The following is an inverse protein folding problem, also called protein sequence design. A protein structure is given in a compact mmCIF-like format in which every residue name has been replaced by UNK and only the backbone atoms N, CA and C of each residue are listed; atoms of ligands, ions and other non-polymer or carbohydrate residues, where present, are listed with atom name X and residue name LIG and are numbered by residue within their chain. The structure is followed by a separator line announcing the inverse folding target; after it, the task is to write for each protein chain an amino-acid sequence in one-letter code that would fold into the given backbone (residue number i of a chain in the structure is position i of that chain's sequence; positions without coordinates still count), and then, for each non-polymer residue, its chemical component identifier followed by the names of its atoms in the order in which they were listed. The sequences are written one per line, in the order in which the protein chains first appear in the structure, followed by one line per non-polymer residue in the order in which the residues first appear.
data_IF_386796434861
#
_entry.id   IF_386796434861
#
_cell.length_a   1.000
_cell.length_b   1.000
_cell.length_c   1.000
_cell.angle_alpha   90.00
_cell.angle_beta   90.00
_cell.angle_gamma   90.00
#
_symmetry.space_group_name_H-M   'P 1'
#
loop_
_entity.id
_entity.type
_entity.pdbx_description
1 polymer ?
#
# COMPACT_ATOMS: atom_id res chain seq x y z
N UNK A 1 28.40 -11.91 24.74
CA UNK A 1 27.20 -11.75 24.66
C UNK A 1 26.95 -11.29 23.56
N UNK A 2 26.09 -12.25 23.13
CA UNK A 2 25.06 -11.63 21.67
C UNK A 2 24.60 -10.18 22.26
N UNK A 3 24.97 -9.30 21.10
CA UNK A 3 24.13 -7.67 21.62
C UNK A 3 22.87 -7.83 21.22
N UNK A 4 21.47 -7.86 22.01
CA UNK A 4 20.84 -7.56 21.52
C UNK A 4 20.42 -6.64 20.26
N UNK A 5 19.79 -7.36 19.65
CA UNK A 5 18.99 -6.84 18.21
C UNK A 5 18.19 -5.37 18.82
N UNK A 6 18.66 -4.46 17.47
CA UNK A 6 18.28 -2.56 17.57
C UNK A 6 16.87 -2.64 17.79
N UNK A 7 16.19 -1.91 18.31
CA UNK A 7 15.01 -1.58 18.49
C UNK A 7 14.53 -1.25 17.31
N UNK A 8 13.28 -1.61 16.49
CA UNK A 8 12.56 -0.87 15.20
C UNK A 8 11.54 -0.03 15.23
N UNK A 9 11.24 0.55 14.60
CA UNK A 9 10.34 1.54 14.69
C UNK A 9 9.74 0.79 12.83
N UNK A 10 8.49 0.68 13.22
CA UNK A 10 7.44 0.44 11.70
C UNK A 10 6.51 1.89 11.28
N UNK A 11 6.88 2.40 10.09
CA UNK A 11 6.51 3.36 9.75
C UNK A 11 5.22 3.20 8.89
N UNK A 12 4.80 1.88 8.93
CA UNK A 12 3.74 1.92 7.67
C UNK A 12 2.42 2.19 8.27
N UNK A 13 1.42 1.91 7.33
CA UNK A 13 0.50 2.75 7.63
C UNK A 13 -0.64 1.67 8.83
N UNK A 14 -1.17 2.07 9.71
CA UNK A 14 -2.15 1.25 10.11
C UNK A 14 -3.63 0.67 9.01
N UNK A 15 -3.92 -0.88 9.83
CA UNK A 15 -3.21 -1.50 11.07
C UNK A 15 -2.13 -2.42 10.79
N UNK A 16 -1.20 -2.32 9.41
CA UNK A 16 -0.75 -3.30 9.45
C UNK A 16 0.52 -2.33 9.64
N UNK A 17 1.63 -1.33 10.57
CA UNK A 17 1.77 -1.36 11.51
C UNK A 17 1.98 -1.89 12.54
N UNK A 18 0.70 -2.20 13.46
CA UNK A 18 0.40 -2.86 14.77
C UNK A 18 0.36 -4.49 14.44
N UNK A 19 0.22 -4.93 13.25
CA UNK A 19 0.57 -6.34 12.57
C UNK A 19 1.78 -6.50 12.74
N UNK A 20 2.69 -5.88 12.42
CA UNK A 20 4.15 -5.86 12.18
C UNK A 20 5.02 -5.72 13.09
N UNK A 21 4.53 -5.32 13.74
CA UNK A 21 4.88 -5.11 15.29
C UNK A 21 4.77 -6.28 16.10
N UNK A 22 3.11 -6.52 16.38
CA UNK A 22 2.86 -8.27 17.24
C UNK A 22 4.11 -9.15 16.51
N UNK A 23 4.31 -9.31 15.09
CA UNK A 23 4.84 -10.48 14.70
C UNK A 23 6.23 -10.41 14.88
N UNK A 24 6.95 -9.13 14.85
CA UNK A 24 8.14 -9.30 15.36
C UNK A 24 8.23 -9.19 16.51
N UNK A 25 7.68 -8.73 17.62
CA UNK A 25 7.66 -8.88 18.85
C UNK A 25 7.68 -10.55 19.74
N UNK A 26 6.85 -11.08 18.54
CA UNK A 26 6.92 -12.80 18.43
C UNK A 26 8.18 -13.33 18.45
N UNK A 27 9.13 -12.49 17.97
CA UNK A 27 10.26 -12.98 17.19
C UNK A 27 11.49 -13.08 18.05
N UNK A 28 10.72 -12.12 19.29
CA UNK A 28 12.01 -11.25 20.11
C UNK A 28 12.57 -10.14 19.95
N UNK A 29 11.96 -9.77 18.40
CA UNK A 29 12.20 -8.13 18.16
C UNK A 29 11.79 -7.12 18.91
N UNK A 30 11.91 -5.76 19.64
CA UNK A 30 11.89 -4.82 20.26
C UNK A 30 11.13 -3.51 18.97
N UNK A 31 9.85 -3.78 18.79
CA UNK A 31 9.35 -2.73 17.69
C UNK A 31 8.13 -2.66 18.07
N UNK A 32 7.76 -0.82 17.69
CA UNK A 32 7.01 0.15 17.89
C UNK A 32 6.92 0.99 16.82
N UNK A 33 5.26 0.91 17.08
CA UNK A 33 4.33 1.23 15.51
C UNK A 33 4.80 2.98 15.56
N UNK A 34 5.31 3.74 14.68
CA UNK A 34 5.37 5.02 14.28
C UNK A 34 4.71 5.45 12.73
N UNK A 35 3.64 5.28 12.58
CA UNK A 35 2.94 5.48 11.36
C UNK A 35 3.36 6.61 10.96
N UNK A 36 4.08 6.78 9.35
CA UNK A 36 4.28 7.63 8.77
C UNK A 36 3.35 8.31 7.77
N UNK A 37 2.32 7.60 7.58
CA UNK A 37 1.10 7.96 6.67
C UNK A 37 -0.53 7.26 7.45
N UNK A 38 -1.04 7.92 7.40
CA UNK A 38 -2.14 8.23 7.30
C UNK A 38 -3.68 7.47 6.59
N UNK A 39 -4.06 6.51 7.04
CA UNK A 39 -5.44 6.04 5.81
C UNK A 39 -6.84 6.66 6.32
N UNK A 40 -7.14 7.46 5.48
CA UNK A 40 -8.49 7.74 6.23
C UNK A 40 -9.82 7.41 4.73
N UNK A 41 -10.87 7.69 5.40
CA UNK A 41 -11.90 6.86 4.36
C UNK A 41 -11.53 7.61 3.10
N UNK A 42 -12.67 7.66 1.93
CA UNK A 42 -13.00 8.75 0.62
C UNK A 42 -13.14 9.88 1.26
N UNK A 43 -12.71 10.88 0.56
CA UNK A 43 -13.02 12.35 0.32
C UNK A 43 -15.01 12.50 -0.04
N UNK A 44 -15.38 11.67 -0.91
CA UNK A 44 -16.20 11.64 -1.21
C UNK A 44 -16.60 10.17 -1.45
N UNK A 45 -18.09 10.32 0.16
CA UNK A 45 -18.39 8.59 0.26
C UNK A 45 -19.65 8.45 -0.65
N UNK A 46 -20.13 9.74 -1.13
CA UNK A 46 -21.47 9.31 -1.69
C UNK A 46 -21.04 8.80 -3.39
N UNK A 47 -19.77 9.37 -4.21
CA UNK A 47 -19.30 8.69 -5.34
C UNK A 47 -18.96 7.65 -5.20
N UNK A 48 -18.13 7.18 -3.70
CA UNK A 48 -17.35 5.74 -3.51
C UNK A 48 -19.10 5.05 -3.25
N UNK A 49 -19.88 4.97 -3.01
CA UNK A 49 -21.03 4.48 -2.86
C UNK A 49 -22.28 4.10 -4.22
N UNK A 50 -21.82 5.16 -4.81
CA UNK A 50 -22.58 5.42 -6.41
C UNK A 50 -21.72 4.14 -7.19
N UNK A 51 -20.55 3.90 -7.27
CA UNK A 51 -19.60 3.15 -8.04
C UNK A 51 -19.83 2.55 -7.51
N UNK A 52 -19.99 1.76 -6.19
CA UNK A 52 -20.39 0.35 -5.39
C UNK A 52 -21.70 -0.12 -5.91
N UNK A 53 -22.43 0.69 -6.45
CA UNK A 53 -24.09 0.41 -6.60
C UNK A 53 -23.89 0.11 -8.26
N UNK A 54 -23.48 0.87 -8.72
CA UNK A 54 -22.93 0.78 -10.38
C UNK A 54 -21.81 -0.60 -10.48
N UNK A 55 -21.36 -1.33 -10.10
CA UNK A 55 -20.80 -2.00 -10.13
C UNK A 55 -20.85 -3.00 -11.08
N UNK A 56 -21.90 -3.36 -11.13
CA UNK A 56 -22.34 -4.12 -12.04
C UNK A 56 -22.48 -4.17 -13.74
N UNK A 57 -22.34 -2.82 -13.76
CA UNK A 57 -21.96 -1.77 -15.07
C UNK A 57 -20.26 -2.05 -15.60
N UNK A 58 -19.92 -2.48 -15.55
CA UNK A 58 -18.48 -2.86 -15.38
C UNK A 58 -17.84 -3.74 -15.51
N UNK A 59 -16.85 -4.26 -16.71
CA UNK A 59 -16.44 -5.65 -17.27
C UNK A 59 -14.90 -6.44 -16.04
N UNK A 60 -14.69 -5.05 -15.40
CA UNK A 60 -13.09 -5.20 -14.64
C UNK A 60 -13.21 -4.49 -13.60
N UNK A 61 -12.92 -4.74 -12.37
CA UNK A 61 -12.60 -3.46 -11.54
C UNK A 61 -10.88 -3.98 -11.05
N UNK A 62 -10.43 -2.79 -11.10
CA UNK A 62 -8.71 -2.76 -10.51
C UNK A 62 -8.75 -2.26 -9.39
N UNK A 63 -8.72 -3.32 -8.37
CA UNK A 63 -8.05 -2.67 -6.74
C UNK A 63 -6.21 -2.43 -6.98
N UNK A 64 -5.63 -1.16 -6.97
CA UNK A 64 -4.93 -0.82 -6.53
C UNK A 64 -3.77 -1.35 -5.62
N UNK A 65 -4.63 -1.69 -4.23
CA UNK A 65 -3.34 -1.62 -3.32
C UNK A 65 -4.58 -2.78 -2.30
N UNK A 66 -4.27 -3.27 -1.15
CA UNK A 66 -4.93 -3.77 0.09
C UNK A 66 -5.82 -2.71 0.73
N UNK A 67 -5.47 -1.51 0.93
CA UNK A 67 -6.04 -0.49 1.49
C UNK A 67 -7.57 0.11 0.67
N UNK A 68 -6.77 -0.24 -0.52
CA UNK A 68 -8.01 0.20 -1.75
C UNK A 68 -9.32 -0.84 -1.68
N UNK A 69 -8.80 -2.37 -1.41
CA UNK A 69 -9.98 -3.43 -1.35
C UNK A 69 -10.62 -3.44 0.12
N UNK A 70 -9.89 -3.15 1.22
CA UNK A 70 -10.79 -2.57 2.26
C UNK A 70 -11.24 -1.68 2.56
N UNK A 71 -10.90 -0.28 1.98
CA UNK A 71 -12.26 0.59 2.02
C UNK A 71 -13.23 0.68 1.05
N UNK A 72 -13.35 -0.26 -0.33
CA UNK A 72 -14.12 -0.62 -1.48
C UNK A 72 -15.09 -1.23 -0.90
N UNK A 73 -14.80 -2.43 -0.23
CA UNK A 73 -15.77 -3.74 0.52
C UNK A 73 -16.38 -3.54 1.68
N UNK A 74 -16.37 -2.30 2.17
CA UNK A 74 -16.25 -1.85 3.94
C UNK A 74 -17.94 -2.18 4.10
N UNK A 75 -18.86 -1.33 2.99
CA UNK A 75 -20.08 -1.51 3.14
C UNK A 75 -20.60 -3.07 3.40
N UNK A 76 -20.10 -4.26 3.03
CA UNK A 76 -20.42 -5.55 2.38
C UNK A 76 -21.33 -5.14 0.79
N UNK A 77 -21.88 -4.23 0.65
CA UNK A 77 -22.36 -3.94 -0.22
C UNK A 77 -21.99 -4.46 -2.16
N UNK A 78 -20.88 -3.85 -2.07
CA UNK A 78 -20.14 -4.35 -3.38
C UNK A 78 -20.05 -5.77 -3.52
N UNK A 79 -19.37 -6.42 -2.11
CA UNK A 79 -19.23 -7.83 -2.04
C UNK A 79 -20.61 -8.67 -2.19
N UNK A 80 -21.37 -8.48 -1.55
CA UNK A 80 -22.83 -8.93 -2.15
C UNK A 80 -23.34 -8.91 -3.84
N UNK A 81 -22.99 -8.06 -4.49
CA UNK A 81 -22.74 -7.79 -6.02
C UNK A 81 -21.77 -9.32 -6.25
N UNK A 82 -21.22 -8.78 -6.12
CA UNK A 82 -19.51 -9.76 -6.66
C UNK A 82 -19.80 -11.29 -5.97
N UNK A 83 -20.67 -11.98 -5.00
CA UNK A 83 -21.15 -12.86 -4.63
C UNK A 83 -22.29 -13.71 -5.11
N UNK A 84 -23.44 -12.89 -5.63
CA UNK A 84 -24.32 -13.15 -6.15
C UNK A 84 -24.11 -14.43 -7.13
N UNK A 85 -23.92 -15.48 -6.95
CA UNK A 85 -23.23 -16.45 -7.82
C UNK A 85 -24.40 -16.57 -9.21
N UNK A 86 -24.86 -16.40 -9.14
CA UNK A 86 -26.92 -17.02 -10.15
C UNK A 86 -27.21 -15.68 -10.72
N UNK A 87 -26.80 -14.59 -10.67
CA UNK A 87 -27.44 -13.13 -11.39
C UNK A 87 -26.41 -12.91 -12.04
N UNK A 88 -26.65 -12.38 -13.32
CA UNK A 88 -26.06 -11.76 -14.63
C UNK A 88 -24.63 -10.70 -14.28
N UNK A 89 -23.73 -11.50 -13.53
CA UNK A 89 -22.64 -9.90 -13.29
C UNK A 89 -21.24 -10.71 -13.36
N UNK A 90 -20.40 -10.58 -14.33
CA UNK A 90 -19.77 -11.18 -14.83
C UNK A 90 -17.80 -10.07 -14.40
N UNK A 91 -18.15 -9.48 -13.94
CA UNK A 91 -17.05 -8.60 -13.16
C UNK A 91 -15.47 -9.42 -13.01
N UNK A 92 -14.95 -9.20 -13.32
CA UNK A 92 -13.33 -9.18 -13.20
C UNK A 92 -12.83 -8.22 -11.92
N UNK A 93 -11.97 -8.88 -11.23
CA UNK A 93 -11.55 -7.99 -10.08
C UNK A 93 -9.77 -8.40 -10.41
N UNK A 94 -8.89 -7.02 -10.71
CA UNK A 94 -7.56 -7.00 -11.19
C UNK A 94 -6.62 -6.60 -9.77
N UNK A 95 -6.27 -7.37 -9.69
CA UNK A 95 -4.99 -6.97 -8.32
C UNK A 95 -3.52 -6.91 -8.56
N UNK A 96 -3.01 -5.76 -8.66
CA UNK A 96 -1.75 -5.76 -8.97
C UNK A 96 -0.10 -6.67 -8.46
N UNK A 97 -0.92 -7.47 -7.71
CA UNK A 97 0.04 -8.33 -6.92
C UNK A 97 -0.41 -9.20 -5.68
N UNK A 98 0.39 -9.95 -5.39
CA UNK A 98 -0.30 -11.27 -4.64
C UNK A 98 -0.58 -10.61 -3.00
N UNK A 99 -0.11 -9.64 -2.63
CA UNK A 99 -0.87 -8.54 -1.15
C UNK A 99 -2.13 -8.12 -1.66
N UNK A 100 -2.24 -7.71 -2.80
CA UNK A 100 -3.34 -7.05 -2.90
C UNK A 100 -4.73 -8.31 -2.87
N UNK A 101 -4.28 -9.53 -3.91
CA UNK A 101 -5.42 -10.48 -3.95
C UNK A 101 -5.61 -11.66 -2.73
N UNK A 102 -4.74 -11.53 -2.01
CA UNK A 102 -4.52 -11.78 -0.41
C UNK A 102 -6.07 -11.40 0.35
N UNK A 103 -5.79 -9.99 0.70
CA UNK A 103 -6.65 -9.49 0.80
C UNK A 103 -8.12 -9.10 0.43
N UNK A 104 -8.58 -9.33 -1.18
CA UNK A 104 -9.55 -9.63 -1.58
C UNK A 104 -10.20 -10.82 -1.22
N UNK A 105 -9.60 -11.70 -0.92
CA UNK A 105 -9.87 -13.23 -1.03
C UNK A 105 -10.63 -13.16 0.73
N UNK A 106 -9.48 -12.47 1.50
CA UNK A 106 -9.55 -12.23 3.06
C UNK A 106 -11.31 -11.35 3.19
N UNK A 107 -11.62 -10.86 2.10
CA UNK A 107 -12.52 -9.53 1.84
C UNK A 107 -13.63 -10.75 1.45
N UNK A 108 -13.58 -11.75 1.03
CA UNK A 108 -14.71 -13.03 0.35
C UNK A 108 -14.91 -12.69 -0.97
N UNK A 109 -14.20 -11.89 -1.64
CA UNK A 109 -14.29 -12.12 -2.79
C UNK A 109 -13.67 -13.51 -3.60
N UNK A 110 -14.60 -13.96 -4.35
CA UNK A 110 -13.79 -15.17 -4.95
C UNK A 110 -12.98 -15.36 -5.71
N UNK A 111 -11.89 -16.64 -5.45
CA UNK A 111 -10.52 -16.70 -5.81
C UNK A 111 -10.51 -16.64 -7.38
N UNK A 112 -11.72 -17.19 -8.11
CA UNK A 112 -11.81 -17.53 -9.65
C UNK A 112 -12.28 -16.31 -10.14
N UNK A 113 -12.58 -14.92 -9.66
CA UNK A 113 -12.49 -13.87 -10.48
C UNK A 113 -11.30 -12.91 -10.18
N UNK A 114 -10.43 -13.13 -9.54
CA UNK A 114 -9.36 -12.30 -9.28
C UNK A 114 -8.38 -12.89 -10.16
N UNK A 115 -7.73 -11.47 -11.19
CA UNK A 115 -6.87 -11.81 -11.91
C UNK A 115 -6.01 -11.15 -11.42
N UNK A 116 -4.10 -11.39 -11.26
CA UNK A 116 -3.37 -10.99 -11.15
C UNK A 116 -1.90 -11.44 -11.90
N UNK A 117 -0.69 -10.53 -12.09
CA UNK A 117 0.30 -11.35 -12.46
C UNK A 117 0.66 -12.45 -12.15
N UNK A 118 1.31 -13.40 -12.96
CA UNK A 118 1.33 -15.12 -12.32
C UNK A 118 2.57 -14.88 -11.27
N UNK A 119 2.65 -16.22 -10.58
CA UNK A 119 2.97 -16.03 -9.40
C UNK A 119 4.67 -16.02 -9.14
N UNK A 120 5.60 -16.52 -10.97
CA UNK A 120 7.10 -16.32 -11.31
C UNK A 120 7.22 -15.09 -11.71
N UNK A 121 5.91 -14.08 -11.71
CA UNK A 121 6.64 -12.74 -12.32
C UNK A 121 7.42 -12.15 -11.33
N UNK A 122 9.05 -11.38 -12.19
CA UNK A 122 9.94 -11.01 -11.84
C UNK A 122 9.18 -9.46 -10.56
N UNK A 123 7.86 -8.98 -11.19
CA UNK A 123 7.75 -7.70 -10.93
C UNK A 123 6.58 -7.54 -11.01
N UNK A 124 5.65 -6.84 -9.68
CA UNK A 124 4.50 -6.97 -9.21
C UNK A 124 3.82 -5.06 -9.15
N UNK A 125 3.63 -4.75 -11.17
CA UNK A 125 2.89 -3.65 -11.15
C UNK A 125 2.17 -3.63 -12.39
N UNK A 126 2.21 -2.93 -12.90
CA UNK A 126 0.38 -2.48 -14.17
C UNK A 126 0.80 -3.02 -15.23
N UNK A 127 2.07 -3.13 -15.62
CA UNK A 127 2.89 -3.78 -16.96
C UNK A 127 2.54 -4.95 -16.62
N UNK A 128 2.81 -5.89 -15.58
CA UNK A 128 2.51 -7.06 -15.14
C UNK A 128 1.57 -7.71 -15.11
N UNK A 129 0.93 -7.01 -14.84
CA UNK A 129 -1.10 -7.00 -14.77
C UNK A 129 -1.83 -7.02 -16.14
N UNK A 130 -1.08 -5.85 -17.04
CA UNK A 130 -1.73 -5.88 -18.14
C UNK A 130 -1.30 -7.30 -18.82
N UNK A 131 -0.02 -7.50 -19.16
CA UNK A 131 0.48 -9.11 -19.69
C UNK A 131 -0.65 -10.12 -19.18
N UNK A 132 -1.37 -9.71 -18.15
CA UNK A 132 -2.25 -10.96 -17.91
C UNK A 132 -3.77 -10.69 -18.13
N UNK A 133 -3.87 -9.36 -18.04
CA UNK A 133 -5.33 -9.47 -18.20
C UNK A 133 -6.25 -8.41 -20.02
N UNK A 134 -4.99 -7.74 -20.30
CA UNK A 134 -4.48 -7.02 -21.25
C UNK A 134 -5.95 -7.70 -22.87
N UNK A 135 -5.19 -9.27 -22.95
CA UNK A 135 -6.42 -9.99 -24.04
C UNK A 135 -7.30 -10.05 -23.91
N UNK A 136 -8.11 -9.88 -22.73
CA UNK A 136 -9.12 -9.99 -22.35
C UNK A 136 -10.06 -8.62 -22.74
N UNK A 137 -9.55 -7.26 -23.14
CA UNK A 137 -9.97 -5.53 -23.19
C UNK A 137 -10.12 -5.65 -24.12
N UNK A 138 -11.78 -5.46 -24.36
CA UNK A 138 -12.12 -5.02 -26.11
C UNK A 138 -12.70 -3.95 -26.18
N UNK A 139 -13.06 -3.83 -27.29
CA UNK A 139 -13.74 -2.21 -27.30
C UNK A 139 -15.30 -2.20 -26.55
N UNK A 140 -15.66 -1.14 -25.75
CA UNK A 140 -16.44 -1.24 -25.13
C UNK A 140 -16.78 -1.60 -24.01
N UNK A 141 -15.29 -2.18 -23.32
CA UNK A 141 -15.15 -2.96 -21.98
C UNK A 141 -15.56 -1.67 -21.10
N UNK A 142 -15.92 -1.37 -19.49
CA UNK A 142 -15.55 -0.56 -19.15
C UNK A 142 -14.71 -1.22 -18.03
N UNK A 143 -13.71 -0.24 -17.51
CA UNK A 143 -13.25 -0.56 -16.11
C UNK A 143 -12.85 0.30 -15.17
N UNK A 144 -13.43 -0.07 -13.73
CA UNK A 144 -13.60 0.77 -12.77
C UNK A 144 -12.20 0.30 -12.05
N UNK A 145 -10.91 1.67 -11.53
CA UNK A 145 -10.22 1.85 -11.01
C UNK A 145 -10.35 2.55 -9.78
N UNK A 146 -10.34 1.59 -8.40
CA UNK A 146 -10.26 1.40 -6.93
C UNK A 146 -9.08 2.25 -6.59
N UNK A 147 -8.69 3.58 -6.47
CA UNK A 147 -7.82 3.88 -5.68
C UNK A 147 -7.69 4.47 -4.38
N UNK A 148 -6.36 4.82 -3.65
CA UNK A 148 -6.21 6.05 -3.47
C UNK A 148 -5.96 7.20 -3.68
N UNK A 149 -6.00 8.22 -2.80
CA UNK A 149 -5.59 9.87 -3.49
C UNK A 149 -4.86 10.75 -2.12
N UNK A 150 -3.65 11.66 -1.96
CA UNK A 150 -3.39 12.64 -1.83
C UNK A 150 -4.24 13.10 -1.06
N UNK A 151 -4.37 13.42 0.31
CA UNK A 151 -5.44 14.26 0.85
C UNK A 151 -5.18 15.51 0.26
N UNK A 152 -6.11 16.57 0.10
CA UNK A 152 -5.69 18.11 -0.67
C UNK A 152 -5.38 17.92 -2.00
N UNK A 153 -5.29 16.62 -2.64
CA UNK A 153 -5.11 17.10 -4.26
C UNK A 153 -6.36 16.99 -4.48
N UNK A 154 -6.93 16.96 -6.10
CA UNK A 154 -8.05 17.25 -6.50
C UNK A 154 -8.52 15.43 -7.26
N UNK A 155 -8.15 14.71 -5.88
CA UNK A 155 -8.72 13.38 -6.81
C UNK A 155 -7.54 12.61 -7.24
N UNK A 156 -6.53 13.54 -8.18
CA UNK A 156 -5.84 13.40 -9.08
C UNK A 156 -4.39 11.91 -8.38
N UNK A 157 -4.72 10.94 -8.11
CA UNK A 157 -3.72 10.09 -7.39
C UNK A 157 -3.01 9.79 -8.82
N UNK A 158 -1.77 9.41 -8.69
CA UNK A 158 -0.75 9.01 -9.61
C UNK A 158 -0.18 7.80 -9.39
N UNK A 159 -0.20 7.02 -10.39
CA UNK A 159 0.44 5.79 -10.45
C UNK A 159 -0.41 4.46 -11.54
N UNK A 160 -1.37 4.64 -12.02
CA UNK A 160 -1.54 4.29 -12.61
C UNK A 160 -2.27 4.77 -14.41
N UNK A 161 -1.91 5.66 -14.73
CA UNK A 161 -1.85 6.53 -16.21
C UNK A 161 -1.55 5.41 -17.36
N UNK A 162 -0.59 4.61 -17.27
CA UNK A 162 0.01 4.04 -18.15
C UNK A 162 -0.81 2.63 -18.37
N UNK A 163 -1.53 2.32 -17.59
CA UNK A 163 -2.59 1.21 -17.74
C UNK A 163 -4.18 1.58 -18.22
N UNK A 164 -4.38 2.90 -17.73
CA UNK A 164 -5.51 3.34 -18.11
C UNK A 164 -5.28 3.94 -19.64
N UNK A 165 -3.96 4.28 -20.10
CA UNK A 165 -4.09 4.66 -21.58
C UNK A 165 -3.64 3.05 -22.17
N UNK A 166 -3.46 2.10 -21.87
CA UNK A 166 -3.61 0.84 -22.31
C UNK A 166 -4.84 0.22 -22.55
N UNK A 167 -5.71 0.21 -21.45
CA UNK A 167 -7.16 0.09 -21.59
C UNK A 167 -7.89 1.05 -22.65
N UNK A 168 -7.44 2.23 -22.54
CA UNK A 168 -8.07 3.29 -23.83
C UNK A 168 -7.27 2.66 -25.33
N UNK A 169 -6.29 2.50 -25.08
CA UNK A 169 -5.70 1.69 -26.48
C UNK A 169 -6.47 0.65 -27.29
N UNK A 170 -6.65 -0.19 -25.92
CA UNK A 170 -7.68 -1.20 -27.17
C UNK A 170 -8.78 -0.73 -26.99
N UNK A 171 -9.51 -0.16 -26.76
CA UNK A 171 -10.94 0.57 -27.61
C UNK A 171 -11.70 0.60 -25.84
N UNK A 172 -11.40 0.73 -24.97
CA UNK A 172 -11.77 0.24 -23.37
C UNK A 172 -12.29 1.65 -22.89
N UNK A 173 -12.88 1.78 -21.81
CA UNK A 173 -13.04 2.77 -21.12
C UNK A 173 -12.75 2.93 -19.88
N UNK A 174 -12.15 3.57 -18.58
CA UNK A 174 -11.65 3.74 -17.58
C UNK A 174 -12.32 5.06 -16.57
N UNK A 175 -13.02 4.30 -15.64
CA UNK A 175 -13.35 5.15 -14.60
C UNK A 175 -12.85 4.90 -13.42
N UNK A 176 -12.87 6.21 -12.50
CA UNK A 176 -12.09 6.10 -11.20
C UNK A 176 -12.59 6.41 -10.31
N UNK A 177 -12.65 6.10 -9.35
CA UNK A 177 -13.00 6.16 -7.51
C UNK A 177 -12.10 5.87 -6.71
N UNK A 178 -11.73 7.15 -5.88
CA UNK A 178 -11.45 7.47 -4.49
C UNK A 178 -11.65 6.50 -3.16
N UNK A 179 -11.42 5.48 -3.00
CA UNK A 179 -11.65 4.52 -1.89
C UNK A 179 -11.35 5.26 -0.64
N UNK A 180 -10.10 6.11 -0.46
CA UNK A 180 -9.30 6.41 0.36
C UNK A 180 -8.28 7.63 0.45
N UNK A 181 -7.88 8.35 1.04
CA UNK A 181 -7.05 9.63 1.68
C UNK A 181 -6.13 9.11 2.16
N UNK A 182 -4.45 9.55 1.43
CA UNK A 182 -3.38 9.23 2.42
C UNK A 182 -3.09 10.72 2.88
N UNK A 183 -2.51 10.82 3.71
CA UNK A 183 -1.78 12.02 5.06
C UNK A 183 -0.46 12.05 5.56
N UNK A 184 -0.08 12.85 5.91
CA UNK A 184 0.63 12.79 7.20
C UNK A 184 0.06 12.53 8.66
N UNK A 185 0.34 11.57 9.32
CA UNK A 185 -0.46 11.22 10.42
C UNK A 185 -0.20 12.28 11.49
N UNK A 186 -1.61 12.93 11.97
CA UNK A 186 -1.28 14.17 13.10
C UNK A 186 -0.35 13.46 14.67
N UNK A 187 0.77 13.45 14.95
CA UNK A 187 1.28 12.84 15.79
C UNK A 187 1.46 13.67 16.84
N UNK A 188 1.47 12.50 17.80
CA UNK A 188 0.98 13.10 19.77
C UNK A 188 2.32 13.82 19.90
N UNK A 189 2.77 14.45 20.57
CA UNK A 189 3.95 14.99 21.38
C UNK A 189 4.91 14.10 21.43
N UNK A 190 4.30 13.21 22.50
CA UNK A 190 5.39 11.62 22.85
C UNK A 190 5.56 11.06 21.31
N UNK A 191 4.77 11.22 20.19
CA UNK A 191 5.11 10.44 19.01
C UNK A 191 6.36 11.28 18.03
N UNK A 192 6.29 12.33 18.16
CA UNK A 192 7.45 13.67 18.19
C UNK A 192 8.49 12.88 18.76
N UNK A 193 8.60 13.43 20.36
CA UNK A 193 9.75 13.06 21.14
C UNK A 193 10.13 11.49 20.57
N UNK A 194 9.26 10.52 20.16
CA UNK A 194 10.34 9.40 20.30
C UNK A 194 11.17 9.46 18.71
N UNK A 195 10.32 10.03 17.75
CA UNK A 195 10.97 10.06 16.99
C UNK A 195 12.16 10.86 16.70
N UNK A 196 12.67 11.99 17.41
CA UNK A 196 14.05 12.59 17.59
C UNK A 196 14.69 11.54 18.61
N UNK A 197 14.45 11.25 19.71
CA UNK A 197 15.20 9.75 19.93
C UNK A 197 15.41 8.90 19.30
N UNK A 198 15.08 8.59 18.39
CA UNK A 198 15.01 7.40 17.49
C UNK A 198 16.05 7.91 16.36
N UNK A 199 16.08 9.19 15.57
CA UNK A 199 17.13 9.98 14.97
C UNK A 199 18.39 9.64 15.58
N UNK A 200 19.03 9.25 16.64
CA UNK A 200 20.11 9.44 17.30
C UNK A 200 20.61 7.86 18.03
N UNK A 201 19.14 7.39 18.72
CA UNK A 201 19.33 6.12 19.76
C UNK A 201 19.77 4.84 19.25
N UNK A 202 20.38 4.41 17.63
CA UNK A 202 20.43 3.84 16.93
C UNK A 202 19.16 2.64 16.76
N UNK A 203 18.19 3.43 17.10
CA UNK A 203 16.95 2.48 16.51
C UNK A 203 16.76 2.21 14.92
N UNK A 204 16.25 1.46 14.38
CA UNK A 204 16.52 1.49 12.87
C UNK A 204 14.97 1.56 12.92
N UNK A 205 14.56 2.35 11.46
CA UNK A 205 13.62 2.89 10.76
C UNK A 205 13.26 2.09 9.63
N UNK A 206 12.37 1.34 9.98
CA UNK A 206 11.62 0.38 8.53
C UNK A 206 10.91 0.95 8.28
N UNK A 207 11.31 1.36 6.49
CA UNK A 207 10.92 2.43 5.44
C UNK A 207 9.99 1.64 4.85
N UNK A 208 8.98 1.35 4.27
CA UNK A 208 8.00 0.92 3.18
C UNK A 208 7.36 1.58 1.98
N UNK A 209 8.00 3.15 1.74
CA UNK A 209 7.19 4.10 0.96
C UNK A 209 8.41 5.18 1.34
N UNK A 210 8.35 6.20 -0.21
CA UNK A 210 9.46 7.13 -0.43
C UNK A 210 8.88 8.26 0.24
N UNK A 211 7.35 8.04 0.09
CA UNK A 211 6.28 9.47 0.46
C UNK A 211 6.46 9.41 1.97
N UNK A 212 6.72 8.67 2.90
CA UNK A 212 6.36 8.37 4.26
C UNK A 212 8.09 8.98 4.58
N UNK A 213 9.07 9.12 4.20
CA UNK A 213 10.06 10.47 4.78
C UNK A 213 9.80 11.42 4.10
N UNK A 214 8.91 11.94 2.87
CA UNK A 214 8.27 13.94 3.13
C UNK A 214 7.55 14.01 4.06
N UNK A 215 7.21 13.23 4.65
CA UNK A 215 5.94 13.47 6.28
C UNK A 215 6.81 13.20 7.18
N UNK A 216 7.75 12.26 7.41
CA UNK A 216 8.61 12.63 8.61
C UNK A 216 9.92 13.85 8.68
N UNK A 217 10.20 14.31 7.71
CA UNK A 217 11.26 15.56 7.47
C UNK A 217 9.85 16.65 7.74
N UNK A 218 9.02 16.49 6.79
CA UNK A 218 8.17 17.58 7.16
C UNK A 218 7.24 18.09 8.62
N UNK A 219 7.21 16.46 9.53
CA UNK A 219 6.72 16.32 11.24
C UNK A 219 8.17 17.00 11.94
N UNK A 220 9.54 17.33 11.19
CA UNK A 220 10.95 17.04 11.95
C UNK A 220 11.60 18.30 11.31
N UNK A 221 11.47 19.21 11.01
CA UNK A 221 12.44 20.26 9.86
C UNK A 221 13.77 20.34 10.35
N UNK A 222 13.76 20.67 11.55
CA UNK A 222 15.22 20.85 12.04
C UNK A 222 15.75 19.58 12.40
N UNK A 223 15.23 18.62 12.52
CA UNK A 223 15.77 17.41 12.82
C UNK A 223 17.05 16.60 12.11
N UNK A 224 18.53 16.92 12.15
CA UNK A 224 19.61 16.51 11.65
C UNK A 224 19.12 14.57 11.91
N UNK A 225 19.56 13.48 10.56
CA UNK A 225 19.27 12.34 10.17
C UNK A 225 20.35 11.30 10.39
N UNK A 226 21.78 12.71 10.49
CA UNK A 226 23.34 11.95 10.28
C UNK A 226 23.21 10.79 11.19
N UNK A 227 22.71 10.73 12.40
CA UNK A 227 22.56 9.59 13.29
C UNK A 227 21.82 8.28 13.11
N UNK A 228 20.55 8.87 12.37
CA UNK A 228 19.59 7.69 11.67
C UNK A 228 19.72 6.44 10.90
N UNK A 229 18.75 5.20 11.62
CA UNK A 229 19.63 4.02 11.15
C UNK A 229 18.32 3.54 10.04
N UNK A 230 18.31 3.48 8.68
CA UNK A 230 17.09 3.06 8.11
C UNK A 230 17.21 1.51 7.37
N UNK A 231 16.37 0.66 7.58
CA UNK A 231 15.96 -0.99 6.38
C UNK A 231 14.85 -0.43 5.59
N UNK A 232 15.29 0.30 4.60
CA UNK A 232 14.52 0.38 3.06
C UNK A 232 14.37 -0.85 3.05
N UNK A 233 12.81 -1.15 2.52
CA UNK A 233 12.43 -2.36 1.77
C UNK A 233 12.38 -2.18 0.34
N UNK A 234 12.74 -1.49 -0.40
CA UNK A 234 13.04 -0.84 -1.77
C UNK A 234 14.25 -0.27 -1.74
N UNK A 235 15.23 -0.07 -3.77
CA UNK A 235 16.35 1.06 -3.90
C UNK A 235 16.04 2.36 -3.51
N UNK A 236 14.46 2.53 -4.49
CA UNK A 236 13.76 4.15 -4.48
C UNK A 236 13.97 4.37 -2.75
N UNK A 237 13.49 3.74 -2.00
CA UNK A 237 13.05 4.21 -0.58
C UNK A 237 14.56 4.12 0.10
N UNK A 238 15.68 3.27 -0.27
CA UNK A 238 16.80 3.91 0.32
C UNK A 238 17.14 4.93 -0.41
N UNK A 239 17.49 5.21 -1.73
CA UNK A 239 17.51 6.53 -1.92
C UNK A 239 17.01 7.68 -1.39
N UNK A 240 15.49 7.94 -1.24
CA UNK A 240 14.99 8.83 -0.85
C UNK A 240 15.21 9.00 1.15
N UNK A 241 15.57 8.10 1.43
CA UNK A 241 16.18 8.34 2.55
C UNK A 241 17.99 8.52 2.96
N UNK A 242 18.44 8.29 2.17
CA UNK A 242 20.09 9.09 1.75
C UNK A 242 19.66 10.13 1.65
N UNK A 243 19.04 10.76 0.43
CA UNK A 243 18.61 11.96 0.01
C UNK A 243 18.00 12.74 1.56
N UNK A 244 17.49 12.24 2.51
CA UNK A 244 16.76 13.05 3.55
C UNK A 244 17.64 12.81 4.75
N UNK A 245 18.88 12.38 4.51
CA UNK A 245 20.12 13.09 5.36
C UNK A 245 20.43 11.36 6.28
N UNK A 246 19.91 10.28 6.04
CA UNK A 246 19.64 9.27 6.85
C UNK A 246 21.33 8.63 6.82
N UNK A 247 22.28 8.61 7.83
CA UNK A 247 23.42 8.24 8.18
C UNK A 247 23.47 7.24 8.09
N UNK A 248 22.56 5.57 7.96
CA UNK A 248 22.98 4.48 7.60
C UNK A 248 21.73 4.04 6.82
N UNK A 249 21.97 3.20 5.70
CA UNK A 249 20.65 2.82 5.15
C UNK A 249 21.01 1.61 4.90
N UNK A 250 20.31 0.61 5.01
CA UNK A 250 20.67 -1.00 4.28
C UNK A 250 19.30 -0.93 3.98
N UNK A 251 19.36 -2.15 2.70
CA UNK A 251 18.30 -2.94 2.02
C UNK A 251 17.49 -4.20 2.09
N UNK A 252 16.06 -4.16 2.37
CA UNK A 252 15.84 -5.87 2.30
C UNK A 252 14.74 -5.93 1.39
N UNK A 253 14.36 -6.98 0.94
CA UNK A 253 13.62 -7.42 0.84
C UNK A 253 11.84 -7.02 1.67
N UNK A 254 10.82 -6.87 0.74
CA UNK A 254 9.80 -6.56 1.53
C UNK A 254 8.85 -7.53 2.59
N UNK A 255 9.19 -8.82 2.24
CA UNK A 255 8.94 -9.73 3.26
C UNK A 255 9.20 -9.51 4.68
N UNK A 256 7.63 -9.73 5.56
CA UNK A 256 8.38 -9.68 6.90
C UNK A 256 9.63 -10.91 7.21
N UNK A 257 9.52 -11.46 7.17
CA UNK A 257 10.40 -12.61 7.08
C UNK A 257 12.05 -12.08 6.92
N UNK A 258 12.32 -11.60 5.61
CA UNK A 258 13.65 -10.84 5.46
C UNK A 258 13.51 -9.49 5.89
N UNK A 259 12.40 -8.37 6.53
CA UNK A 259 13.00 -7.94 7.77
C UNK A 259 13.39 -7.77 8.40
N UNK A 260 12.44 -9.06 9.56
CA UNK A 260 13.24 -9.65 10.54
C UNK A 260 14.71 -9.92 10.61
N UNK A 261 15.55 -10.67 9.53
CA UNK A 261 16.75 -11.38 9.38
C UNK A 261 17.55 -10.06 9.30
N UNK A 262 17.29 -9.42 7.96
CA UNK A 262 17.79 -7.78 8.45
C UNK A 262 17.79 -6.98 9.79
N UNK A 263 17.15 -6.93 10.48
CA UNK A 263 17.11 -6.34 12.28
C UNK A 263 18.19 -7.00 12.86
N UNK A 264 17.73 -8.84 12.80
CA UNK A 264 18.29 -9.45 13.71
C UNK A 264 20.09 -9.42 13.45
N UNK A 265 20.36 -9.21 12.12
CA UNK A 265 22.41 -9.25 11.57
C UNK A 265 22.29 -7.73 11.41
N UNK A 266 21.03 -6.82 12.17
CA UNK A 266 22.06 -5.15 12.07
C UNK A 266 22.79 -5.05 12.94
N UNK A 267 24.12 -4.55 12.49
CA UNK A 267 24.88 -4.18 13.39
C UNK A 267 24.50 -2.84 14.36
#
# INVERSE_FOLDING_TARGET
MPTAAPRALITRPEPEASQWVQALQARGIAATALPLICIAGAPDAQALAHARQSLGNYDAMMVVSGSAARHFFESNEALALIQQANTAIKIRVWAPGPGTATMLQALGVPTRRIDQPAADAGQFDSESLWRSVGASVQPGHRVLIVRGSEAGSDGAGSGRDWLSSQIRAAGGSVDFVVAYTRAAPPWSPEQRALAQVAATDGTLWVLSSAQALGHLCAALPDQSWAGARALATHPRIAQAALAAGFGQVLECRPALADVAASIESAP
#
